data_IF_432271581451
#
_entry.id   IF_432271581451
#
_cell.length_a   1.000
_cell.length_b   1.000
_cell.length_c   1.000
_cell.angle_alpha   90.00
_cell.angle_beta   90.00
_cell.angle_gamma   90.00
#
_symmetry.space_group_name_H-M   'P 1'
#
loop_
_entity.id
_entity.type
_entity.pdbx_description
1 polymer ?
#
# COMPACT_ATOMS: atom_id res chain seq x y z
N UNK A 1 -14.92 -3.28 -2.75
CA UNK A 1 -13.53 -3.28 -2.40
C UNK A 1 -12.78 -3.60 -4.14
N UNK A 2 -11.38 -2.56 -3.98
CA UNK A 2 -10.62 -2.35 -5.36
C UNK A 2 -9.14 -2.56 -5.11
N UNK A 3 -8.69 -2.81 -5.98
CA UNK A 3 -6.92 -3.15 -5.79
C UNK A 3 -6.43 -1.63 -5.76
N UNK A 4 -5.50 -1.41 -5.26
CA UNK A 4 -4.66 -0.29 -5.07
C UNK A 4 -3.75 -0.53 -5.75
N UNK A 5 -2.85 -1.35 -5.59
CA UNK A 5 -1.70 -1.98 -6.42
C UNK A 5 -1.19 -3.45 -5.92
N UNK A 6 -0.12 -3.87 -6.77
CA UNK A 6 1.05 -4.95 -6.02
C UNK A 6 2.15 -4.17 -5.21
N UNK A 7 2.36 -4.76 -3.85
CA UNK A 7 3.29 -4.16 -3.49
C UNK A 7 4.77 -4.65 -4.18
N UNK A 8 5.55 -3.52 -4.09
CA UNK A 8 6.44 -3.70 -5.27
C UNK A 8 8.07 -3.79 -3.90
N UNK A 9 7.83 -3.35 -2.85
CA UNK A 9 8.94 -3.32 -1.86
C UNK A 9 8.22 -2.69 -0.22
N UNK A 10 8.67 -3.09 0.79
CA UNK A 10 8.34 -2.56 1.75
C UNK A 10 9.50 -2.27 3.25
N UNK A 11 8.95 -1.55 4.19
CA UNK A 11 10.59 -0.70 4.73
C UNK A 11 9.96 -0.14 5.70
N UNK A 12 10.69 -0.67 7.04
CA UNK A 12 10.76 -0.04 7.98
C UNK A 12 10.74 1.28 8.16
N UNK A 13 10.13 2.07 8.88
CA UNK A 13 10.50 3.99 9.03
C UNK A 13 9.92 3.81 10.47
N UNK A 14 11.30 3.67 11.15
CA UNK A 14 11.97 3.85 12.96
C UNK A 14 10.87 5.21 13.68
N UNK A 15 9.90 4.21 14.40
CA UNK A 15 9.21 5.04 15.32
C UNK A 15 7.76 5.86 14.47
N UNK A 16 7.71 5.34 12.88
CA UNK A 16 6.67 5.94 12.74
C UNK A 16 5.56 4.58 11.76
N UNK A 17 6.02 3.71 11.52
CA UNK A 17 5.21 2.58 11.14
C UNK A 17 6.27 1.50 9.85
N UNK A 18 4.99 1.17 8.83
CA UNK A 18 5.65 0.41 7.46
C UNK A 18 5.54 1.27 6.52
N UNK A 19 6.33 1.30 6.14
CA UNK A 19 6.19 2.08 4.40
C UNK A 19 5.98 0.70 3.26
N UNK A 20 4.77 0.98 2.72
CA UNK A 20 4.24 0.08 1.60
C UNK A 20 4.05 0.27 0.58
N UNK A 21 5.29 0.79 -0.82
CA UNK A 21 5.38 1.18 -1.87
C UNK A 21 5.22 0.11 -2.92
N UNK A 22 4.10 0.85 -3.95
CA UNK A 22 3.71 -0.31 -5.48
C UNK A 22 3.23 0.83 -6.19
N UNK A 23 3.03 0.30 -7.36
CA UNK A 23 2.61 0.71 -8.94
C UNK A 23 1.31 1.06 -8.62
N UNK A 24 0.76 2.06 -8.37
CA UNK A 24 -0.87 1.83 -8.79
C UNK A 24 -1.37 1.21 -10.41
N UNK A 25 -2.36 0.51 -9.92
CA UNK A 25 -3.24 -0.02 -11.30
C UNK A 25 -3.97 1.08 -11.87
N UNK A 26 -4.48 1.47 -11.39
CA UNK A 26 -5.22 3.35 -12.36
C UNK A 26 -4.33 4.60 -11.53
N UNK A 27 -4.46 4.93 -12.68
CA UNK A 27 -4.03 6.79 -12.18
C UNK A 27 -5.16 7.70 -11.75
N UNK A 28 -6.25 7.28 -11.58
CA UNK A 28 -7.18 8.22 -11.10
C UNK A 28 -8.04 7.65 -9.91
N UNK A 29 -7.15 6.48 -8.94
CA UNK A 29 -7.86 6.25 -8.02
C UNK A 29 -7.59 6.85 -6.94
N UNK A 30 -8.51 7.69 -5.64
CA UNK A 30 -8.17 8.58 -4.78
C UNK A 30 -7.10 7.69 -3.67
N UNK A 31 -6.12 8.53 -3.22
CA UNK A 31 -6.12 7.84 -1.99
C UNK A 31 -7.14 7.18 -0.73
N UNK A 32 -6.81 6.35 -0.47
CA UNK A 32 -6.94 6.00 1.41
C UNK A 32 -7.42 6.92 2.09
N UNK A 33 -8.35 7.38 2.52
CA UNK A 33 -8.44 8.35 3.58
C UNK A 33 -7.36 7.88 5.27
N UNK A 34 -6.41 8.70 5.76
CA UNK A 34 -5.96 8.57 6.67
C UNK A 34 -6.62 7.29 7.72
N UNK A 35 -6.02 6.72 8.64
CA UNK A 35 -6.88 5.76 9.61
C UNK A 35 -8.17 4.77 8.96
N UNK A 36 -8.09 4.88 7.76
CA UNK A 36 -8.95 4.01 7.12
C UNK A 36 -8.27 2.24 7.16
N UNK A 37 -8.76 1.67 6.82
CA UNK A 37 -8.69 0.17 7.01
C UNK A 37 -8.35 -0.53 5.36
N UNK A 38 -7.07 -1.09 5.02
CA UNK A 38 -7.06 -1.28 3.87
C UNK A 38 -6.58 -2.65 4.01
N UNK A 39 -6.29 -3.30 3.17
CA UNK A 39 -6.33 -4.68 3.43
C UNK A 39 -5.01 -5.40 2.35
N UNK A 40 -3.94 -6.44 2.90
CA UNK A 40 -3.13 -7.43 2.30
C UNK A 40 -4.09 -8.68 1.92
N UNK A 41 -3.82 -9.62 0.75
CA UNK A 41 -3.95 -10.15 -0.06
C UNK A 41 -2.69 -11.16 -0.67
N UNK A 42 -2.36 -12.23 -0.30
CA UNK A 42 -1.74 -13.39 -0.92
C UNK A 42 -2.47 -13.83 -1.32
N UNK A 43 -1.67 -14.77 -2.96
CA UNK A 43 -2.32 -15.57 -3.24
C UNK A 43 -3.14 -16.79 -2.84
N UNK A 44 -4.36 -16.75 -3.10
CA UNK A 44 -5.65 -17.71 -2.43
C UNK A 44 -5.13 -17.68 -1.14
N UNK A 45 -5.25 -16.72 -0.35
CA UNK A 45 -5.32 -16.15 0.77
C UNK A 45 -6.24 -15.35 1.07
N UNK A 46 -6.95 -15.11 2.94
CA UNK A 46 -8.03 -14.43 2.83
C UNK A 46 -7.39 -13.06 3.39
N UNK A 47 -8.12 -11.92 2.86
CA UNK A 47 -7.82 -10.48 3.11
C UNK A 47 -7.32 -10.16 5.01
N UNK A 48 -6.20 -10.20 4.70
CA UNK A 48 -5.39 -9.70 6.34
C UNK A 48 -5.40 -8.34 5.92
N UNK A 49 -6.44 -7.59 7.43
CA UNK A 49 -6.81 -6.20 7.50
C UNK A 49 -5.57 -5.09 7.99
N UNK A 50 -5.14 -4.30 7.68
CA UNK A 50 -4.18 -3.45 8.21
C UNK A 50 -4.17 -1.90 8.59
N UNK A 51 -3.94 -1.16 9.25
CA UNK A 51 -4.34 0.09 9.63
C UNK A 51 -3.51 0.88 8.69
N UNK A 52 -4.10 1.66 8.06
CA UNK A 52 -3.57 2.83 7.26
C UNK A 52 -3.22 3.93 8.16
N UNK A 53 -2.03 4.64 8.74
CA UNK A 53 -1.39 5.78 8.99
C UNK A 53 -1.33 6.90 8.07
N UNK A 54 -0.96 6.77 6.93
CA UNK A 54 -0.86 7.86 5.80
C UNK A 54 -0.49 7.75 4.02
N UNK A 55 -1.06 8.02 3.32
CA UNK A 55 -0.77 7.34 1.74
C UNK A 55 -0.42 8.61 1.43
N UNK A 56 0.48 8.51 0.40
CA UNK A 56 0.62 9.65 -0.31
C UNK A 56 0.96 9.15 -2.51
N UNK A 57 1.21 9.79 -3.06
CA UNK A 57 1.57 9.63 -4.29
C UNK A 57 2.83 10.12 -4.20
N UNK A 58 3.88 9.26 -4.50
CA UNK A 58 4.99 9.68 -5.28
C UNK A 58 5.61 9.71 -6.47
N UNK A 59 5.57 11.06 -6.82
CA UNK A 59 5.84 11.21 -8.68
C UNK A 59 6.82 10.52 -9.19
N UNK A 60 6.77 9.92 -9.97
CA UNK A 60 7.84 9.01 -10.76
C UNK A 60 8.79 10.75 -11.52
N UNK A 61 10.27 10.65 -10.91
CA UNK A 61 10.53 11.38 -11.30
C UNK A 61 11.33 11.51 -12.69
N UNK A 62 11.20 10.39 -13.47
CA UNK A 62 11.56 10.20 -14.42
C UNK A 62 10.20 9.75 -16.11
N UNK A 63 9.67 10.16 -15.39
CA UNK A 63 8.25 10.51 -16.55
C UNK A 63 6.67 11.01 -16.08
N UNK A 64 6.45 11.96 -16.18
CA UNK A 64 5.17 12.49 -16.13
C UNK A 64 3.56 11.61 -16.61
N UNK A 65 4.04 10.40 -17.56
CA UNK A 65 2.97 9.86 -18.23
C UNK A 65 3.25 8.22 -17.53
N UNK A 66 3.87 7.79 -16.32
CA UNK A 66 4.02 6.67 -16.21
C UNK A 66 3.40 6.56 -14.83
N UNK A 67 2.97 5.12 -14.54
CA UNK A 67 2.30 4.90 -13.36
C UNK A 67 2.67 5.71 -12.33
N UNK A 68 1.75 6.34 -11.12
CA UNK A 68 2.27 7.11 -9.61
C UNK A 68 2.39 6.31 -9.34
N UNK A 69 3.30 5.99 -8.22
CA UNK A 69 4.10 5.48 -6.99
C UNK A 69 3.19 5.62 -5.90
N UNK A 70 2.22 4.64 -5.80
CA UNK A 70 1.62 5.23 -4.13
C UNK A 70 2.22 4.07 -2.88
N UNK A 71 2.66 5.02 -1.67
CA UNK A 71 3.51 4.75 -0.52
C UNK A 71 2.44 4.66 0.38
N UNK A 72 1.90 3.76 0.66
CA UNK A 72 0.99 3.63 2.17
C UNK A 72 1.79 3.38 3.62
N UNK A 73 1.74 4.30 4.36
CA UNK A 73 2.12 4.08 6.03
C UNK A 73 1.24 3.40 6.54
N UNK A 74 1.39 2.29 7.08
CA UNK A 74 0.96 1.14 8.40
C UNK A 74 1.30 1.02 9.73
N UNK A 75 0.29 0.69 10.49
CA UNK A 75 1.23 0.54 11.59
C UNK A 75 1.77 -0.78 11.71
N UNK A 76 3.03 -0.92 12.42
CA UNK A 76 3.58 -2.41 12.53
C UNK A 76 2.98 -3.25 13.90
N UNK A 77 2.73 -4.44 12.92
CA UNK A 77 2.39 -5.46 14.31
C UNK A 77 2.86 -6.93 14.04
N UNK A 78 2.09 -7.70 14.19
CA UNK A 78 2.77 -9.45 13.95
C UNK A 78 2.60 -9.35 12.38
N UNK A 79 1.29 -8.74 12.16
CA UNK A 79 0.83 -9.33 10.84
C UNK A 79 1.47 -8.55 9.34
N UNK A 80 2.15 -7.61 9.80
CA UNK A 80 2.48 -6.23 8.55
C UNK A 80 4.24 -6.87 8.69
N UNK A 81 4.93 -7.38 9.85
CA UNK A 81 6.33 -7.90 9.75
C UNK A 81 6.70 -9.21 8.67
N UNK A 82 5.48 -9.50 7.86
CA UNK A 82 5.89 -10.95 7.33
C UNK A 82 5.21 -10.59 6.16
N UNK A 83 4.85 -9.13 5.83
CA UNK A 83 4.69 -8.66 4.22
C UNK A 83 5.94 -8.72 3.46
N UNK A 84 5.79 -9.30 2.20
CA UNK A 84 6.70 -9.93 1.04
C UNK A 84 6.10 -8.98 0.07
N UNK A 85 6.97 -8.39 -1.06
CA UNK A 85 6.79 -8.10 -2.43
C UNK A 85 6.09 -9.46 -3.13
N UNK A 86 5.09 -8.72 -3.77
CA UNK A 86 3.86 -9.11 -4.60
C UNK A 86 2.49 -9.75 -4.59
N UNK A 87 2.44 -9.15 -3.01
CA UNK A 87 1.01 -9.36 -2.48
C UNK A 87 0.42 -7.76 -2.74
N UNK A 88 -1.12 -8.08 -3.06
CA UNK A 88 -1.96 -7.42 -3.64
C UNK A 88 -2.00 -6.08 -2.25
N UNK A 89 -2.18 -5.06 -2.57
CA UNK A 89 -2.96 -4.07 -1.35
C UNK A 89 -3.81 -3.61 -1.75
N UNK A 90 -5.29 -3.67 -1.25
CA UNK A 90 -6.97 -3.50 -1.50
C UNK A 90 -7.12 -2.57 -0.77
N UNK A 91 -8.20 -1.53 -1.01
CA UNK A 91 -9.05 -0.98 -0.16
C UNK A 91 -10.66 -1.29 -0.25
N UNK A 92 -11.58 -0.77 0.61
CA UNK A 92 -12.82 -0.85 1.05
C UNK A 92 -13.29 0.55 0.25
N UNK A 93 -13.13 1.56 -0.04
CA UNK A 93 -13.48 2.72 -0.25
C UNK A 93 -14.72 3.22 -0.19
#
# INVERSE_FOLDING_TARGET
MHKLFKLEDCFEIKGKGLALAGIADDKELPLPAKNSLIFAKRQNSDFLPLKLLDAEYMRNCWSLHKPRNMVLLVAIDEVTRDLESGIEIWCNS
#
